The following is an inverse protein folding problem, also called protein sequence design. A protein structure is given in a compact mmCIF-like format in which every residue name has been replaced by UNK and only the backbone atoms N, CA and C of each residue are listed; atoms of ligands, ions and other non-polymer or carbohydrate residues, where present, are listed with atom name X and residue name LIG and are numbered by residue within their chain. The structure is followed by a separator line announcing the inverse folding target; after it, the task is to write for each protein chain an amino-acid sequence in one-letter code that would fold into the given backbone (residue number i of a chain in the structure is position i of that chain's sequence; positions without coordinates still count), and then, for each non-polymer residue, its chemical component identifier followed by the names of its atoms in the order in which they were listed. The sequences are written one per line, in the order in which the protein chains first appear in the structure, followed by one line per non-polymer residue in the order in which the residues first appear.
data_IF_481601402246
#
_entry.id   IF_481601402246
#
_cell.length_a   1.000
_cell.length_b   1.000
_cell.length_c   1.000
_cell.angle_alpha   90.00
_cell.angle_beta   90.00
_cell.angle_gamma   90.00
#
_symmetry.space_group_name_H-M   'P 1'
#
loop_
_entity.id
_entity.type
_entity.pdbx_description
1 polymer ?
#
# COMPACT_ATOMS: atom_id res chain seq x y z
N UNK A 1 -42.69 -7.22 53.89
CA UNK A 1 -41.31 -7.56 53.71
C UNK A 1 -40.61 -6.91 52.45
N UNK A 2 -40.25 -6.18 52.16
CA UNK A 2 -40.32 -4.99 50.94
C UNK A 2 -39.09 -4.53 51.63
N UNK A 3 -38.27 -4.13 50.72
CA UNK A 3 -37.28 -3.37 50.96
C UNK A 3 -35.71 -3.89 50.36
N UNK A 4 -35.42 -5.05 50.28
CA UNK A 4 -33.99 -5.13 49.65
C UNK A 4 -33.88 -5.79 48.13
N UNK A 5 -34.62 -5.76 47.32
CA UNK A 5 -33.95 -6.45 45.74
C UNK A 5 -34.22 -5.32 44.98
N UNK A 6 -35.18 -4.20 45.30
CA UNK A 6 -34.95 -2.67 44.44
C UNK A 6 -34.08 -1.91 44.64
N UNK A 7 -33.01 -2.39 45.70
CA UNK A 7 -31.14 -1.34 45.78
C UNK A 7 -30.33 -1.86 45.75
N UNK A 8 -30.52 -2.49 44.54
CA UNK A 8 -28.96 -3.12 43.76
C UNK A 8 -29.24 -2.90 42.34
N UNK A 9 -30.45 -2.31 42.05
CA UNK A 9 -30.71 -1.98 40.52
C UNK A 9 -30.94 -0.65 40.00
N UNK A 10 -30.14 0.02 41.21
CA UNK A 10 -30.23 1.75 40.77
C UNK A 10 -28.59 2.74 41.00
N UNK A 11 -27.75 1.40 40.56
CA UNK A 11 -25.95 2.09 40.55
C UNK A 11 -25.11 1.59 39.51
N UNK A 12 -25.95 1.30 38.10
CA UNK A 12 -25.51 1.22 36.88
C UNK A 12 -26.13 1.96 35.67
N UNK A 13 -26.71 3.14 36.22
CA UNK A 13 -27.18 3.91 35.53
C UNK A 13 -27.18 5.58 35.67
N UNK A 14 -25.82 6.19 35.56
CA UNK A 14 -25.39 7.05 35.40
C UNK A 14 -23.78 7.22 34.46
N UNK A 15 -24.72 7.21 33.32
CA UNK A 15 -23.95 7.87 31.72
C UNK A 15 -24.93 8.06 31.17
N UNK A 16 -25.37 9.61 30.15
CA UNK A 16 -26.10 9.91 29.72
C UNK A 16 -25.92 9.48 28.36
N UNK A 17 -26.81 8.73 27.73
CA UNK A 17 -26.52 8.36 26.30
C UNK A 17 -27.62 9.68 25.46
N UNK A 18 -26.52 10.25 24.93
CA UNK A 18 -27.56 11.52 23.85
C UNK A 18 -28.73 10.96 22.75
N UNK A 19 -29.61 12.08 22.72
CA UNK A 19 -30.82 11.65 21.98
C UNK A 19 -30.96 11.13 20.62
N UNK A 20 -30.12 10.95 20.40
CA UNK A 20 -29.50 10.52 19.20
C UNK A 20 -29.44 8.66 19.31
N UNK A 21 -29.14 8.28 20.46
CA UNK A 21 -29.07 6.97 20.87
C UNK A 21 -30.66 6.82 20.86
N UNK A 22 -31.77 7.48 20.85
CA UNK A 22 -32.81 6.41 21.53
C UNK A 22 -33.76 6.34 20.13
N UNK A 23 -33.76 7.23 19.01
CA UNK A 23 -34.78 7.52 18.15
C UNK A 23 -34.28 6.56 17.05
N UNK A 24 -32.44 5.86 17.04
CA UNK A 24 -32.68 5.01 16.36
C UNK A 24 -32.68 3.28 16.91
N UNK A 25 -33.39 3.19 18.21
CA UNK A 25 -34.16 2.33 18.21
C UNK A 25 -35.69 1.93 18.10
N UNK A 26 -36.29 3.25 17.86
CA UNK A 26 -37.73 3.16 17.70
C UNK A 26 -38.12 2.46 16.35
N UNK A 27 -37.19 2.59 15.30
CA UNK A 27 -37.41 2.18 13.88
C UNK A 27 -37.26 1.19 13.29
N UNK A 28 -36.50 0.14 14.07
CA UNK A 28 -36.24 -0.92 13.75
C UNK A 28 -36.82 -2.13 14.21
N UNK A 29 -37.67 -1.68 15.34
CA UNK A 29 -38.91 -2.78 15.52
C UNK A 29 -39.97 -3.39 14.68
N UNK A 30 -40.14 -2.72 13.87
CA UNK A 30 -41.27 -3.22 13.13
C UNK A 30 -41.35 -4.54 12.26
N UNK A 31 -40.15 -5.24 12.07
CA UNK A 31 -39.90 -5.67 10.65
C UNK A 31 -39.27 -6.84 11.27
N UNK A 32 -39.02 -7.15 12.58
CA UNK A 32 -38.30 -8.43 13.31
C UNK A 32 -39.36 -9.41 14.03
N UNK A 33 -40.87 -8.71 14.42
CA UNK A 33 -41.71 -9.37 14.73
C UNK A 33 -42.82 -10.95 13.80
N UNK A 34 -42.32 -10.78 12.55
CA UNK A 34 -42.93 -12.02 11.58
C UNK A 34 -42.19 -13.03 11.22
N UNK A 35 -41.06 -12.91 12.05
CA UNK A 35 -39.97 -14.56 11.84
C UNK A 35 -39.90 -15.16 13.30
N UNK A 36 -40.03 -14.79 14.06
CA UNK A 36 -39.78 -15.78 15.57
C UNK A 36 -40.08 -14.93 16.68
N UNK A 37 -41.31 -15.15 17.35
CA UNK A 37 -41.96 -14.58 18.34
C UNK A 37 -41.53 -15.05 19.75
N UNK A 38 -40.88 -16.49 19.63
CA UNK A 38 -40.82 -17.02 20.96
C UNK A 38 -39.13 -16.63 21.91
N UNK A 39 -38.53 -16.39 20.61
CA UNK A 39 -37.09 -16.43 21.05
C UNK A 39 -36.38 -15.16 21.40
N UNK A 40 -37.53 -13.94 21.67
CA UNK A 40 -37.23 -12.80 21.60
C UNK A 40 -37.28 -12.41 23.11
N UNK A 41 -38.01 -13.17 23.74
CA UNK A 41 -38.72 -12.47 24.92
C UNK A 41 -37.55 -13.00 26.30
N UNK A 42 -36.56 -13.43 25.78
CA UNK A 42 -35.44 -13.76 27.30
C UNK A 42 -33.85 -13.37 26.94
N UNK A 43 -33.46 -13.03 25.71
CA UNK A 43 -32.23 -12.27 25.42
C UNK A 43 -32.52 -11.16 24.08
N UNK A 44 -32.14 -9.81 24.46
CA UNK A 44 -32.30 -8.83 22.93
C UNK A 44 -30.20 -8.98 22.72
N UNK A 45 -30.42 -9.14 21.16
CA UNK A 45 -28.86 -9.28 20.65
C UNK A 45 -29.19 -8.26 18.92
N UNK A 46 -27.94 -8.01 18.20
CA UNK A 46 -28.42 -7.43 17.06
C UNK A 46 -27.70 -8.35 16.21
N UNK A 47 -27.56 -8.08 15.38
CA UNK A 47 -26.76 -9.31 13.66
C UNK A 47 -25.02 -9.31 14.11
N UNK A 48 -24.89 -8.42 14.97
CA UNK A 48 -23.56 -9.20 16.07
C UNK A 48 -23.85 -9.87 16.85
N UNK A 49 -24.98 -10.20 17.45
CA UNK A 49 -25.18 -11.12 18.70
C UNK A 49 -25.39 -12.56 18.45
N UNK A 50 -25.75 -12.64 16.76
CA UNK A 50 -25.86 -13.99 16.31
C UNK A 50 -24.48 -14.55 16.13
N UNK A 51 -23.07 -13.82 16.93
CA UNK A 51 -21.77 -14.47 16.15
C UNK A 51 -20.70 -14.65 17.34
N UNK A 52 -21.24 -13.92 18.70
CA UNK A 52 -20.68 -13.79 19.64
C UNK A 52 -20.78 -15.16 20.29
N UNK A 53 -20.38 -15.89 20.01
CA UNK A 53 -19.56 -17.46 20.80
C UNK A 53 -18.32 -18.09 19.91
N UNK A 54 -17.38 -17.99 20.87
CA UNK A 54 -16.56 -19.32 20.58
C UNK A 54 -16.82 -19.80 22.04
N UNK A 55 -17.49 -20.90 21.43
CA UNK A 55 -17.56 -21.86 22.16
C UNK A 55 -16.43 -22.72 22.81
N UNK A 56 -15.68 -23.11 23.87
CA UNK A 56 -14.80 -23.64 24.02
C UNK A 56 -13.23 -23.50 23.51
N UNK A 57 -12.70 -22.43 23.29
CA UNK A 57 -11.86 -21.76 22.94
C UNK A 57 -11.05 -21.27 24.08
N UNK A 58 -9.62 -21.67 23.85
CA UNK A 58 -8.95 -20.65 25.33
C UNK A 58 -8.42 -19.16 24.58
N UNK A 59 -8.96 -18.30 23.93
CA UNK A 59 -8.94 -17.06 23.75
C UNK A 59 -8.84 -16.23 24.22
N UNK A 60 -8.05 -15.19 24.64
CA UNK A 60 -8.80 -13.25 25.72
C UNK A 60 -9.50 -12.75 24.62
N UNK A 61 -10.44 -11.87 25.07
CA UNK A 61 -11.67 -11.12 25.16
C UNK A 61 -10.81 -10.18 23.96
N UNK A 62 -9.62 -9.92 23.84
CA UNK A 62 -9.15 -9.14 22.48
C UNK A 62 -9.07 -9.74 21.49
N UNK A 63 -8.71 -11.43 21.21
CA UNK A 63 -8.42 -12.19 20.14
C UNK A 63 -9.81 -11.86 18.84
N UNK A 64 -9.12 -11.77 17.78
CA UNK A 64 -10.11 -11.52 16.48
C UNK A 64 -10.55 -13.27 16.04
N UNK A 65 -10.56 -13.73 16.96
CA UNK A 65 -11.36 -15.14 16.61
C UNK A 65 -12.54 -14.73 17.71
N UNK A 66 -12.87 -14.10 18.95
CA UNK A 66 -13.91 -13.77 19.56
C UNK A 66 -14.61 -12.58 18.70
N UNK A 67 -14.26 -12.23 17.49
CA UNK A 67 -15.37 -11.53 16.31
C UNK A 67 -15.96 -12.10 15.81
N UNK A 68 -17.39 -11.45 15.13
CA UNK A 68 -18.15 -11.59 14.47
C UNK A 68 -18.26 -12.28 12.89
N UNK A 69 -16.41 -11.80 12.56
CA UNK A 69 -16.29 -12.23 11.06
C UNK A 69 -15.55 -13.48 10.59
N UNK A 70 -15.75 -13.97 9.47
CA UNK A 70 -14.45 -14.98 8.59
C UNK A 70 -13.64 -14.18 8.44
N UNK A 71 -12.82 -15.42 8.19
CA UNK A 71 -11.46 -15.20 8.14
C UNK A 71 -11.19 -15.11 6.75
N UNK A 72 -9.77 -14.26 5.93
CA UNK A 72 -9.42 -14.38 4.51
C UNK A 72 -9.02 -15.16 3.87
N UNK A 73 -9.65 -15.31 2.77
CA UNK A 73 -8.79 -16.87 1.91
C UNK A 73 -7.04 -16.46 1.91
N UNK A 74 -6.87 -15.40 1.55
CA UNK A 74 -5.34 -14.79 0.97
C UNK A 74 -4.78 -15.67 2.70
N UNK A 75 -5.32 -15.52 4.13
CA UNK A 75 -4.74 -16.25 5.03
C UNK A 75 -4.14 -17.41 4.89
N UNK A 76 -5.83 -18.02 4.56
CA UNK A 76 -5.60 -19.55 4.63
C UNK A 76 -4.95 -19.98 3.45
N UNK A 77 -4.62 -19.54 2.28
CA UNK A 77 -4.03 -20.24 1.43
C UNK A 77 -3.29 -19.35 0.61
N UNK A 78 -2.83 -18.37 1.46
CA UNK A 78 -1.38 -17.48 0.74
C UNK A 78 -2.09 -16.65 -0.36
N UNK A 79 -3.38 -17.39 -1.59
CA UNK A 79 -4.04 -16.21 -2.40
C UNK A 79 -5.04 -15.64 -1.91
N UNK A 80 -5.44 -14.76 -2.49
CA UNK A 80 -6.42 -14.15 -2.39
C UNK A 80 -8.10 -15.04 -3.55
N UNK A 81 -8.29 -16.22 -3.35
CA UNK A 81 -9.27 -16.83 -4.05
C UNK A 81 -10.00 -17.74 -3.03
N UNK A 82 -11.07 -18.00 -3.78
CA UNK A 82 -11.58 -19.35 -3.30
C UNK A 82 -10.75 -20.55 -3.44
N UNK A 83 -10.31 -21.27 -2.36
CA UNK A 83 -10.44 -22.73 -1.78
C UNK A 83 -10.62 -23.74 -3.23
N UNK A 84 -9.87 -24.69 -3.11
CA UNK A 84 -10.81 -26.03 -3.75
C UNK A 84 -11.70 -26.55 -2.82
N UNK A 85 -12.75 -26.80 -3.51
CA UNK A 85 -13.91 -27.20 -2.44
C UNK A 85 -14.66 -26.12 -1.76
N UNK A 86 -14.47 -25.40 -2.45
CA UNK A 86 -15.47 -23.76 -2.07
C UNK A 86 -15.83 -23.65 -3.22
N UNK A 87 -17.16 -22.68 -3.50
CA UNK A 87 -17.22 -21.75 -4.54
C UNK A 87 -18.05 -20.70 -3.66
N UNK A 88 -18.46 -19.22 -4.66
CA UNK A 88 -18.72 -17.99 -4.21
C UNK A 88 -20.06 -18.30 -4.67
N UNK A 89 -20.57 -18.49 -3.90
CA UNK A 89 -22.24 -17.73 -3.29
C UNK A 89 -22.50 -16.68 -2.57
N UNK A 90 -22.05 -16.23 -2.14
CA UNK A 90 -22.49 -14.61 -1.65
C UNK A 90 -21.59 -13.08 -1.63
N UNK A 91 -22.03 -12.25 -1.83
CA UNK A 91 -21.25 -11.22 -1.90
C UNK A 91 -21.92 -9.49 -1.38
N UNK A 92 -20.95 -8.63 -0.97
CA UNK A 92 -21.78 -7.27 -0.05
C UNK A 92 -20.80 -6.28 -1.16
N UNK A 93 -20.99 -4.80 -1.19
CA UNK A 93 -20.10 -3.67 -1.24
C UNK A 93 -19.82 -3.06 0.42
N UNK A 94 -18.72 -2.47 0.09
CA UNK A 94 -18.25 -1.73 1.20
C UNK A 94 -17.66 -0.12 0.58
N UNK A 95 -18.26 0.63 1.07
CA UNK A 95 -17.98 1.85 0.48
C UNK A 95 -16.88 2.30 1.17
N UNK A 96 -16.03 3.41 1.07
CA UNK A 96 -15.06 4.52 2.16
C UNK A 96 -14.30 3.44 2.62
N UNK A 97 -13.53 2.35 2.01
CA UNK A 97 -12.46 1.55 2.34
C UNK A 97 -11.09 2.50 2.33
N UNK A 98 -10.84 3.28 0.93
CA UNK A 98 -9.84 3.95 0.73
C UNK A 98 -9.01 3.17 0.02
N UNK A 99 -9.38 1.37 -0.37
CA UNK A 99 -8.07 0.70 -0.88
C UNK A 99 -8.30 0.38 -2.02
N UNK A 100 -9.52 0.52 -2.95
CA UNK A 100 -9.79 0.46 -3.93
C UNK A 100 -9.84 2.01 -4.87
N UNK A 101 -9.71 3.10 -4.17
CA UNK A 101 -9.96 4.19 -4.28
C UNK A 101 -8.45 4.80 -5.84
N UNK A 102 -9.27 5.10 -6.98
CA UNK A 102 -8.49 5.31 -8.01
C UNK A 102 -8.37 6.87 -8.39
N UNK A 103 -7.64 7.44 -9.87
CA UNK A 103 -7.93 8.82 -9.99
C UNK A 103 -9.12 8.90 -10.85
N UNK A 104 -10.20 8.55 -10.58
CA UNK A 104 -11.43 8.40 -10.76
C UNK A 104 -12.62 9.16 -9.70
N UNK A 105 -12.08 8.44 -8.76
CA UNK A 105 -12.19 8.95 -7.44
C UNK A 105 -12.27 7.65 -6.16
N UNK A 106 -13.52 8.03 -4.94
CA UNK A 106 -13.27 6.99 -4.08
C UNK A 106 -13.84 5.46 -5.06
N UNK A 107 -13.52 4.19 -4.43
CA UNK A 107 -14.16 3.39 -5.43
C UNK A 107 -14.63 2.17 -4.13
N UNK A 108 -15.57 1.60 -4.41
CA UNK A 108 -15.85 0.73 -3.59
C UNK A 108 -15.18 -0.51 -3.41
N UNK A 109 -15.25 -1.49 -2.51
CA UNK A 109 -14.35 -2.65 -2.73
C UNK A 109 -15.61 -3.46 -2.26
N UNK A 110 -15.79 -5.33 -2.55
CA UNK A 110 -16.23 -6.06 -2.42
C UNK A 110 -15.79 -7.18 -1.52
N UNK A 111 -16.57 -7.92 -1.03
CA UNK A 111 -16.48 -8.99 0.19
C UNK A 111 -17.12 -10.27 -0.71
N UNK A 112 -16.36 -11.69 -0.99
CA UNK A 112 -17.28 -12.43 -1.42
C UNK A 112 -16.93 -13.80 -1.14
N UNK A 113 -18.02 -14.10 -0.27
CA UNK A 113 -18.12 -15.33 0.57
C UNK A 113 -17.95 -17.22 -0.19
N UNK A 114 -16.37 -17.72 0.16
CA UNK A 114 -16.09 -18.56 -0.54
C UNK A 114 -17.08 -19.78 0.80
N UNK A 115 -18.01 -20.47 0.28
CA UNK A 115 -18.93 -21.20 0.86
C UNK A 115 -18.40 -22.96 -0.19
N UNK A 116 -18.21 -23.69 1.48
CA UNK A 116 -18.55 -25.12 0.91
C UNK A 116 -20.07 -25.76 -0.10
N UNK A 117 -19.67 -26.48 -0.80
CA UNK A 117 -20.43 -27.40 -2.00
C UNK A 117 -21.36 -28.18 -1.44
N UNK A 118 -20.24 -28.76 -0.22
CA UNK A 118 -20.74 -30.56 -0.20
C UNK A 118 -21.35 -30.23 0.92
N UNK A 119 -23.06 -30.59 1.58
CA UNK A 119 -23.82 -30.73 2.06
C UNK A 119 -23.72 -32.19 3.37
N UNK A 120 -22.80 -33.12 2.40
CA UNK A 120 -22.44 -34.49 2.84
C UNK A 120 -23.90 -34.95 2.71
N UNK A 121 -24.30 -36.37 3.57
CA UNK A 121 -25.77 -36.97 3.56
C UNK A 121 -27.05 -36.58 3.90
N UNK A 122 -27.10 -35.41 4.87
CA UNK A 122 -27.82 -34.58 5.33
C UNK A 122 -29.03 -34.15 4.90
N UNK A 123 -28.93 -33.69 3.30
CA UNK A 123 -29.65 -32.69 2.70
C UNK A 123 -29.89 -31.39 2.97
N UNK A 124 -30.45 -30.69 2.61
CA UNK A 124 -30.45 -29.10 2.42
C UNK A 124 -31.37 -28.66 4.12
N UNK A 125 -31.29 -27.62 4.47
CA UNK A 125 -31.57 -26.69 6.12
C UNK A 125 -32.77 -26.08 5.63
N UNK A 126 -33.92 -25.47 5.93
CA UNK A 126 -34.59 -24.68 5.35
C UNK A 126 -34.19 -23.82 4.59
N UNK A 127 -33.58 -23.42 4.58
CA UNK A 127 -33.04 -21.63 4.17
C UNK A 127 -31.67 -21.94 3.19
N UNK A 128 -31.70 -23.37 2.66
CA UNK A 128 -30.72 -23.70 1.62
C UNK A 128 -28.99 -23.88 2.38
N UNK A 129 -29.25 -23.63 3.62
CA UNK A 129 -27.81 -24.02 4.17
C UNK A 129 -27.57 -25.12 5.02
N UNK A 130 -26.81 -26.01 4.96
CA UNK A 130 -26.39 -27.36 5.46
C UNK A 130 -27.27 -27.14 7.04
N UNK A 131 -27.55 -28.45 7.44
CA UNK A 131 -28.04 -28.57 8.86
C UNK A 131 -26.59 -28.43 9.84
N UNK A 132 -26.56 -27.68 10.84
CA UNK A 132 -25.45 -27.41 11.51
C UNK A 132 -25.00 -29.00 12.51
N UNK A 133 -25.66 -30.29 12.29
CA UNK A 133 -25.38 -31.63 12.79
C UNK A 133 -24.55 -31.77 11.65
N UNK A 134 -24.14 -31.13 10.00
CA UNK A 134 -24.02 -32.02 9.20
C UNK A 134 -22.52 -31.24 8.81
N UNK A 135 -22.12 -30.30 9.60
CA UNK A 135 -20.75 -29.87 9.65
C UNK A 135 -19.52 -31.42 9.77
N UNK A 136 -19.28 -31.69 8.51
CA UNK A 136 -18.54 -32.54 8.88
C UNK A 136 -16.76 -31.98 9.63
N UNK A 137 -16.56 -32.56 11.12
CA UNK A 137 -15.85 -31.55 11.91
C UNK A 137 -14.70 -31.29 11.12
N UNK A 138 -14.28 -32.67 10.26
CA UNK A 138 -12.90 -32.55 9.72
C UNK A 138 -12.46 -31.57 8.37
N UNK A 139 -13.57 -31.28 7.87
CA UNK A 139 -14.30 -30.35 6.73
C UNK A 139 -14.40 -28.83 7.11
N UNK A 140 -15.33 -29.18 7.92
CA UNK A 140 -16.17 -27.65 8.53
C UNK A 140 -16.41 -27.42 10.12
N UNK A 141 -15.21 -27.73 10.53
CA UNK A 141 -15.17 -27.33 11.68
C UNK A 141 -15.11 -25.87 12.28
N UNK A 142 -15.79 -25.59 12.87
CA UNK A 142 -16.11 -24.07 13.19
C UNK A 142 -14.85 -23.76 14.93
N UNK A 143 -14.03 -23.20 13.87
CA UNK A 143 -12.15 -22.70 14.29
C UNK A 143 -11.61 -21.30 14.11
N UNK A 144 -11.06 -21.29 15.14
CA UNK A 144 -10.01 -20.10 14.67
C UNK A 144 -9.38 -20.26 13.07
N UNK A 145 -9.49 -19.56 12.29
CA UNK A 145 -8.38 -19.27 11.21
C UNK A 145 -7.16 -20.11 11.45
N UNK A 146 -6.38 -20.66 10.37
CA UNK A 146 -5.15 -20.82 10.35
C UNK A 146 -4.50 -21.82 11.72
N UNK A 147 -6.10 -22.11 12.87
CA UNK A 147 -5.81 -22.33 14.02
C UNK A 147 -5.05 -21.84 15.12
N UNK A 148 -5.09 -20.11 14.73
CA UNK A 148 -4.56 -19.35 15.63
C UNK A 148 -5.91 -17.90 16.27
N UNK A 149 -5.76 -17.85 17.75
CA UNK A 149 -7.01 -16.98 17.98
C UNK A 149 -6.89 -15.82 17.94
N UNK A 150 -5.60 -15.06 17.01
CA UNK A 150 -5.33 -14.21 16.52
C UNK A 150 -6.03 -13.61 15.75
N UNK A 151 -7.09 -15.19 14.87
CA UNK A 151 -7.69 -14.97 13.27
C UNK A 151 -9.05 -15.27 13.55
N UNK A 152 -9.70 -14.48 12.25
CA UNK A 152 -11.12 -14.19 12.60
C UNK A 152 -11.47 -15.95 12.57
N UNK A 153 -13.15 -16.38 12.44
CA UNK A 153 -13.91 -17.83 12.49
C UNK A 153 -13.63 -18.02 11.15
N UNK A 154 -13.32 -19.53 10.99
CA UNK A 154 -13.83 -20.17 9.97
C UNK A 154 -14.69 -21.04 10.30
N UNK A 155 -15.68 -21.22 9.08
CA UNK A 155 -16.67 -22.50 9.05
C UNK A 155 -17.67 -22.22 9.87
N UNK A 156 -17.45 -21.45 10.93
CA UNK A 156 -19.09 -21.38 11.87
C UNK A 156 -20.42 -20.20 11.41
N UNK A 157 -20.03 -19.20 10.33
CA UNK A 157 -20.92 -18.50 9.54
C UNK A 157 -21.20 -19.31 8.72
N UNK A 158 -22.54 -19.40 8.59
CA UNK A 158 -23.66 -19.76 7.64
C UNK A 158 -24.85 -18.94 7.10
N UNK A 159 -24.43 -18.20 5.74
CA UNK A 159 -25.47 -17.19 5.44
C UNK A 159 -25.04 -17.02 3.79
N UNK A 160 -26.29 -16.46 3.26
CA UNK A 160 -25.85 -16.10 1.72
C UNK A 160 -26.24 -14.43 1.28
N UNK A 161 -25.12 -13.62 1.65
CA UNK A 161 -25.84 -12.16 1.52
C UNK A 161 -25.36 -11.96 -0.38
N UNK A 162 -26.12 -11.41 -1.19
CA UNK A 162 -26.14 -11.08 -2.64
C UNK A 162 -25.82 -12.67 -3.05
N UNK A 163 -25.86 -12.73 -4.83
CA UNK A 163 -26.14 -13.80 -5.11
C UNK A 163 -25.55 -14.43 -6.36
N UNK A 164 -24.84 -15.37 -5.97
CA UNK A 164 -23.73 -16.01 -6.78
C UNK A 164 -24.21 -17.62 -7.06
N UNK A 165 -23.68 -18.21 -8.15
CA UNK A 165 -24.12 -19.67 -8.05
C UNK A 165 -25.61 -19.89 -7.60
N UNK A 166 -26.80 -19.30 -8.22
CA UNK A 166 -28.09 -19.65 -7.57
C UNK A 166 -28.37 -21.03 -7.96
N UNK A 167 -27.71 -21.93 -8.75
CA UNK A 167 -28.19 -22.52 -8.96
C UNK A 167 -28.06 -24.36 -8.19
N UNK A 168 -26.82 -24.15 -7.49
CA UNK A 168 -26.39 -24.60 -6.34
C UNK A 168 -27.64 -24.60 -4.92
N UNK A 169 -28.81 -25.16 -5.05
CA UNK A 169 -29.59 -25.92 -3.92
C UNK A 169 -28.80 -25.68 -2.51
N UNK A 170 -27.59 -25.84 -1.70
CA UNK A 170 -27.37 -26.21 -0.87
C UNK A 170 -25.93 -26.01 -0.85
N UNK A 171 -25.56 -25.05 0.00
CA UNK A 171 -24.00 -24.59 0.60
C UNK A 171 -24.41 -24.59 2.44
N UNK A 172 -22.54 -24.99 2.52
CA UNK A 172 -22.25 -25.44 3.79
C UNK A 172 -21.69 -23.64 4.41
N UNK A 173 -21.10 -23.96 5.61
CA UNK A 173 -20.79 -22.84 6.36
C UNK A 173 -19.57 -22.05 5.45
N UNK A 174 -18.98 -20.42 5.53
CA UNK A 174 -18.33 -19.81 4.69
C UNK A 174 -16.96 -20.40 5.41
N UNK A 175 -15.86 -21.10 4.39
CA UNK A 175 -14.53 -21.16 4.75
C UNK A 175 -14.07 -19.59 4.86
N UNK A 176 -13.88 -18.63 4.09
CA UNK A 176 -13.13 -17.76 3.67
C UNK A 176 -13.78 -16.59 2.81
N UNK A 177 -12.74 -15.44 3.33
CA UNK A 177 -13.32 -14.43 1.97
C UNK A 177 -12.41 -13.83 1.53
N UNK A 178 -13.08 -13.12 -0.02
CA UNK A 178 -12.38 -12.65 -0.66
C UNK A 178 -12.36 -11.20 -1.06
N UNK A 179 -11.65 -10.37 -0.80
CA UNK A 179 -11.60 -9.13 -1.28
C UNK A 179 -11.64 -8.62 -2.50
N UNK A 180 -11.88 -8.10 -3.26
CA UNK A 180 -11.69 -7.25 -4.44
C UNK A 180 -12.51 -5.56 -5.09
N UNK A 181 -11.76 -5.01 -5.56
CA UNK A 181 -11.85 -4.16 -6.25
C UNK A 181 -12.95 -3.96 -7.60
N UNK A 182 -13.01 -5.02 -8.46
CA UNK A 182 -14.11 -5.69 -9.07
C UNK A 182 -15.13 -5.81 -8.67
N UNK A 183 -16.02 -5.49 -9.23
CA UNK A 183 -17.96 -6.04 -8.76
C UNK A 183 -17.74 -7.39 -9.58
N UNK A 184 -18.06 -8.22 -8.35
CA UNK A 184 -18.00 -9.91 -8.23
C UNK A 184 -18.87 -10.15 -9.64
N UNK A 185 -20.40 -9.64 -10.21
CA UNK A 185 -20.42 -10.60 -11.81
C UNK A 185 -19.79 -10.37 -13.07
N UNK A 186 -18.50 -9.44 -12.62
CA UNK A 186 -17.71 -9.14 -13.55
C UNK A 186 -16.56 -9.94 -13.72
N UNK A 187 -16.47 -10.73 -12.45
CA UNK A 187 -15.52 -11.92 -12.00
C UNK A 187 -15.95 -13.74 -12.14
N UNK A 188 -16.98 -13.43 -11.83
CA UNK A 188 -18.12 -14.55 -11.75
C UNK A 188 -19.43 -14.54 -12.68
N UNK A 189 -20.20 -14.85 -13.79
CA UNK A 189 -20.74 -14.20 -14.21
C UNK A 189 -21.95 -14.67 -13.28
N UNK A 190 -22.42 -15.89 -12.67
CA UNK A 190 -23.53 -16.32 -11.98
C UNK A 190 -23.71 -15.23 -10.96
N UNK A 191 -22.90 -14.13 -10.81
CA UNK A 191 -23.36 -13.56 -9.70
C UNK A 191 -24.54 -12.15 -9.91
N UNK A 192 -25.74 -12.12 -9.02
CA UNK A 192 -26.37 -11.25 -9.64
C UNK A 192 -25.70 -9.98 -9.35
N UNK A 193 -26.45 -8.82 -9.82
CA UNK A 193 -26.10 -7.40 -9.98
C UNK A 193 -26.65 -6.65 -8.94
N UNK A 194 -27.41 -7.20 -8.25
CA UNK A 194 -28.39 -6.44 -7.06
C UNK A 194 -27.07 -6.46 -6.19
N UNK A 195 -26.56 -4.70 -5.88
CA UNK A 195 -25.88 -4.13 -4.66
C UNK A 195 -26.50 -4.31 -3.16
N UNK A 196 -25.91 -5.34 -2.04
CA UNK A 196 -25.92 -5.66 -0.82
C UNK A 196 -24.82 -4.75 -0.29
N UNK A 197 -25.44 -3.93 0.78
CA UNK A 197 -24.27 -2.84 1.20
C UNK A 197 -24.27 -3.22 2.91
N UNK A 198 -22.55 -3.34 3.18
CA UNK A 198 -22.10 -3.18 4.69
C UNK A 198 -20.87 -2.35 4.97
N UNK A 199 -21.07 -1.71 5.49
CA UNK A 199 -20.09 -0.79 5.17
C UNK A 199 -19.31 -0.67 6.59
N UNK A 200 -19.77 -1.55 7.65
CA UNK A 200 -19.03 -1.82 8.83
C UNK A 200 -17.87 -2.96 8.84
N UNK A 201 -17.37 -3.57 7.37
CA UNK A 201 -16.82 -4.09 6.93
C UNK A 201 -15.78 -3.40 6.52
N UNK A 202 -15.30 -2.19 6.09
CA UNK A 202 -14.42 -1.50 5.17
C UNK A 202 -14.02 -1.46 5.98
N UNK A 203 -13.18 -1.53 7.07
CA UNK A 203 -11.70 -2.23 7.61
C UNK A 203 -11.27 -3.35 7.53
N UNK A 204 -11.60 -4.30 7.39
CA UNK A 204 -11.21 -5.49 7.78
C UNK A 204 -10.96 -6.19 6.39
N UNK A 205 -9.78 -6.45 6.53
CA UNK A 205 -8.42 -6.90 5.78
C UNK A 205 -7.42 -8.12 6.03
N UNK A 206 -6.87 -8.84 5.24
CA UNK A 206 -5.58 -8.96 5.54
C UNK A 206 -3.90 -8.67 5.01
N UNK A 207 -3.09 -8.72 6.17
CA UNK A 207 -1.64 -8.51 5.12
C UNK A 207 -1.65 -8.72 3.59
N UNK A 208 -1.73 -10.08 3.23
CA UNK A 208 -1.83 -10.73 1.97
C UNK A 208 -2.71 -10.18 0.80
N UNK A 209 -3.63 -8.93 1.20
CA UNK A 209 -4.64 -8.73 0.40
C UNK A 209 -3.75 -7.21 -0.41
N UNK A 210 -2.89 -7.11 0.46
CA UNK A 210 -1.60 -5.99 0.78
C UNK A 210 -0.45 -6.33 0.42
N UNK A 211 -0.26 -7.37 -0.90
CA UNK A 211 1.01 -7.57 -1.89
C UNK A 211 1.40 -6.26 -2.69
N UNK A 212 1.76 -5.21 -0.94
CA UNK A 212 2.40 -4.23 -1.40
C UNK A 212 4.15 -3.73 -1.19
N UNK A 213 4.39 -5.14 -0.89
CA UNK A 213 6.03 -5.00 -1.50
C UNK A 213 6.56 -4.98 -2.79
N UNK A 214 5.83 -5.26 -3.49
CA UNK A 214 5.86 -5.34 -5.11
C UNK A 214 5.50 -3.64 -5.47
N UNK A 215 6.77 -3.38 -6.13
CA UNK A 215 6.60 -1.74 -6.52
C UNK A 215 5.87 -2.04 -7.81
N UNK A 216 4.73 -0.69 -8.37
CA UNK A 216 3.79 -0.88 -9.20
C UNK A 216 5.03 -1.19 -10.72
N UNK A 217 4.34 -1.69 -12.03
CA UNK A 217 5.27 -2.19 -12.68
C UNK A 217 5.45 -0.99 -14.34
N UNK A 218 4.70 0.06 -13.83
CA UNK A 218 5.14 1.16 -14.73
C UNK A 218 5.12 2.35 -13.57
N UNK A 219 5.88 3.17 -14.22
CA UNK A 219 6.08 4.72 -13.66
C UNK A 219 7.01 4.94 -13.91
N UNK A 220 7.68 6.26 -13.04
CA UNK A 220 8.90 6.47 -12.92
C UNK A 220 10.07 6.26 -11.80
N UNK A 221 11.01 5.18 -12.41
CA UNK A 221 11.80 4.74 -11.00
C UNK A 221 12.90 5.74 -10.02
N UNK A 222 12.10 5.75 -9.04
CA UNK A 222 13.15 6.88 -7.90
C UNK A 222 13.25 6.35 -7.05
N UNK A 223 14.52 6.55 -6.07
CA UNK A 223 15.21 5.59 -4.97
C UNK A 223 15.78 7.20 -3.69
N UNK A 224 15.85 6.27 -2.36
CA UNK A 224 16.16 7.40 -1.21
C UNK A 224 16.12 6.47 -0.38
N UNK A 225 16.71 7.17 0.75
CA UNK A 225 16.94 6.60 2.42
C UNK A 225 15.32 7.00 2.94
N UNK A 226 14.30 6.51 2.82
CA UNK A 226 13.08 6.78 3.31
C UNK A 226 13.11 6.78 4.69
N UNK A 227 13.61 5.55 5.54
CA UNK A 227 13.96 5.49 6.70
C UNK A 227 14.75 6.25 7.68
N UNK A 228 15.77 6.83 6.94
CA UNK A 228 16.95 7.56 7.88
C UNK A 228 17.89 6.49 8.26
N UNK A 229 17.66 5.60 8.02
CA UNK A 229 18.71 4.05 8.59
C UNK A 229 20.43 4.22 7.33
N UNK A 230 20.56 5.16 6.30
CA UNK A 230 21.47 5.13 5.81
C UNK A 230 21.69 4.24 4.77
N UNK A 231 20.20 3.75 4.46
CA UNK A 231 20.31 2.30 3.35
C UNK A 231 19.21 3.65 2.31
N UNK A 232 19.61 3.21 1.01
CA UNK A 232 18.60 4.26 -0.24
C UNK A 232 18.11 2.55 -0.63
N UNK A 233 17.03 2.77 -0.91
CA UNK A 233 15.58 1.79 -1.36
C UNK A 233 14.92 2.48 -2.36
N UNK A 234 14.57 1.41 -3.57
CA UNK A 234 13.95 2.10 -4.56
C UNK A 234 12.24 2.26 -4.31
N UNK A 235 12.19 2.89 -5.08
CA UNK A 235 10.57 3.09 -5.14
C UNK A 235 9.99 3.60 -6.77
N UNK A 236 8.65 3.98 -6.72
CA UNK A 236 7.61 4.16 -8.21
C UNK A 236 7.09 5.68 -8.40
N UNK A 237 7.16 6.39 -8.70
CA UNK A 237 6.52 7.45 -9.04
C UNK A 237 5.64 7.00 -10.16
N UNK A 238 4.22 7.26 -9.98
CA UNK A 238 3.13 6.97 -11.24
C UNK A 238 1.75 7.54 -11.00
N UNK A 239 1.52 8.72 -12.03
CA UNK A 239 0.12 9.47 -12.19
C UNK A 239 0.30 10.23 -10.75
N UNK A 240 1.21 10.97 -10.28
CA UNK A 240 0.79 11.48 -8.77
C UNK A 240 1.09 10.95 -7.27
N UNK A 241 0.81 9.41 -7.44
CA UNK A 241 1.27 7.91 -6.67
C UNK A 241 2.51 8.08 -6.45
N UNK A 242 2.98 7.92 -5.05
CA UNK A 242 4.20 6.92 -4.69
C UNK A 242 3.79 6.23 -3.89
N UNK A 243 5.06 5.38 -4.75
CA UNK A 243 4.74 3.56 -3.76
C UNK A 243 6.62 3.75 -3.57
N UNK A 244 6.50 3.79 -2.22
CA UNK A 244 8.47 3.46 -1.71
C UNK A 244 8.43 2.36 -1.34
N UNK A 245 9.45 1.40 -1.39
CA UNK A 245 9.64 0.00 -0.82
C UNK A 245 11.06 0.72 0.43
N UNK A 246 10.97 0.34 1.87
CA UNK A 246 11.17 0.25 2.90
C UNK A 246 12.57 -0.77 2.87
N UNK A 247 13.78 -0.37 3.29
CA UNK A 247 15.10 -0.97 3.46
C UNK A 247 14.55 -2.01 4.35
N UNK A 248 13.96 -1.85 5.37
CA UNK A 248 13.68 -2.74 6.61
C UNK A 248 12.74 -4.07 6.22
N UNK A 249 12.09 -3.98 5.06
CA UNK A 249 11.34 -5.12 4.75
C UNK A 249 9.96 -4.97 5.04
N UNK A 250 9.47 -3.75 5.74
CA UNK A 250 8.00 -3.40 6.11
C UNK A 250 7.49 -3.05 5.11
N UNK A 251 5.78 -3.00 4.73
CA UNK A 251 5.54 -2.37 3.79
C UNK A 251 5.55 -1.26 3.10
N UNK A 252 5.32 -0.99 1.77
CA UNK A 252 5.84 0.18 1.45
C UNK A 252 4.88 1.68 1.46
N UNK A 253 5.51 2.25 1.79
CA UNK A 253 5.00 3.56 1.83
C UNK A 253 4.24 4.18 0.78
N UNK A 254 2.72 3.80 0.77
CA UNK A 254 2.00 4.70 -0.19
C UNK A 254 1.11 5.68 -0.08
N UNK A 255 1.34 6.91 -0.86
CA UNK A 255 0.38 8.28 -0.73
C UNK A 255 0.44 8.99 -2.15
N UNK A 256 -0.35 9.89 -2.14
CA UNK A 256 -0.77 10.63 -3.20
C UNK A 256 -0.04 12.03 -3.28
N UNK A 257 1.41 12.93 -3.78
CA UNK A 257 1.62 13.68 -3.91
C UNK A 257 1.91 14.28 -5.21
N UNK A 258 1.72 15.31 -5.75
CA UNK A 258 1.82 15.62 -7.30
C UNK A 258 0.68 15.57 -8.07
N UNK A 259 0.76 15.77 -9.01
CA UNK A 259 -0.23 15.16 -10.60
C UNK A 259 0.23 14.61 -11.53
N UNK A 260 -0.42 14.16 -12.49
CA UNK A 260 -0.22 13.25 -14.14
C UNK A 260 1.26 14.14 -15.03
N UNK A 261 1.75 13.88 -14.92
CA UNK A 261 2.75 14.68 -15.87
C UNK A 261 4.05 15.52 -15.07
N UNK A 262 4.07 15.84 -13.69
CA UNK A 262 4.64 16.05 -12.86
C UNK A 262 6.33 15.05 -12.55
N UNK A 263 7.31 15.95 -12.80
CA UNK A 263 8.43 15.05 -12.60
C UNK A 263 9.01 15.07 -10.98
N UNK A 264 8.83 13.47 -10.72
CA UNK A 264 9.48 13.15 -9.06
C UNK A 264 10.69 14.05 -8.87
N UNK A 265 11.00 14.36 -7.92
CA UNK A 265 12.69 14.50 -7.38
C UNK A 265 12.96 14.09 -5.72
N UNK A 266 13.72 13.37 -5.09
CA UNK A 266 14.12 13.07 -3.77
C UNK A 266 15.09 13.63 -3.20
N UNK A 267 15.06 13.99 -1.97
CA UNK A 267 16.32 14.32 -1.40
C UNK A 267 15.60 14.61 0.19
N UNK A 268 16.90 14.98 1.44
CA UNK A 268 17.21 15.33 2.76
C UNK A 268 16.80 16.80 2.63
N UNK A 269 15.45 17.53 1.91
CA UNK A 269 14.98 18.94 1.93
C UNK A 269 15.54 19.93 3.71
N UNK A 270 15.27 19.42 4.32
CA UNK A 270 15.48 20.02 5.88
C UNK A 270 16.94 19.50 6.66
N UNK A 271 17.49 18.31 5.87
CA UNK A 271 18.95 17.78 7.16
C UNK A 271 18.86 16.80 8.15
N UNK A 272 17.00 16.74 7.94
CA UNK A 272 16.77 15.31 9.22
C UNK A 272 17.62 14.03 9.35
N UNK A 273 18.22 13.87 7.49
CA UNK A 273 18.95 12.36 7.24
C UNK A 273 17.81 11.53 7.18
N UNK A 274 16.27 12.36 6.28
CA UNK A 274 15.35 10.97 5.71
C UNK A 274 15.15 11.89 3.98
N UNK A 275 15.27 10.70 3.53
CA UNK A 275 15.26 11.55 1.88
C UNK A 275 13.60 11.08 2.15
N UNK A 276 13.11 12.55 1.60
CA UNK A 276 11.72 13.09 1.17
C UNK A 276 11.51 13.43 -0.10
N UNK A 277 9.75 13.18 -0.91
CA UNK A 277 9.62 13.40 -1.93
C UNK A 277 9.33 14.84 -2.45
N UNK A 278 9.76 14.90 -3.37
CA UNK A 278 9.20 16.56 -3.86
C UNK A 278 8.77 16.17 -5.69
N UNK A 279 8.52 17.08 -6.24
CA UNK A 279 7.19 17.45 -7.52
C UNK A 279 8.07 18.41 -8.44
N UNK A 280 8.23 18.43 -9.60
CA UNK A 280 8.82 19.63 -10.42
C UNK A 280 7.64 19.66 -11.23
N UNK A 281 7.39 21.06 -11.58
CA UNK A 281 6.53 21.14 -12.78
C UNK A 281 6.51 22.45 -13.45
N UNK A 282 6.57 22.62 -14.47
CA UNK A 282 7.27 23.58 -15.28
C UNK A 282 7.95 24.35 -14.52
N UNK A 283 9.52 23.75 -14.24
CA UNK A 283 10.55 24.78 -13.24
C UNK A 283 10.11 25.15 -11.72
N UNK A 284 8.54 24.73 -11.48
CA UNK A 284 8.58 25.04 -10.12
C UNK A 284 8.81 23.51 -9.15
N UNK A 285 9.01 23.90 -8.31
CA UNK A 285 9.53 22.69 -7.26
C UNK A 285 8.46 23.13 -6.20
N UNK A 286 7.74 21.72 -5.43
CA UNK A 286 7.33 21.41 -5.13
C UNK A 286 7.55 20.28 -3.57
N UNK A 287 8.09 20.38 -2.84
CA UNK A 287 9.09 20.08 -1.91
C UNK A 287 8.26 19.58 -0.57
N UNK A 288 8.04 18.36 -0.02
CA UNK A 288 7.79 18.06 1.01
C UNK A 288 8.63 17.52 2.24
N UNK A 289 8.87 17.74 3.17
CA UNK A 289 9.54 17.20 4.54
C UNK A 289 9.29 16.05 5.13
N UNK A 290 8.41 14.98 4.14
CA UNK A 290 8.02 13.71 4.32
C UNK A 290 7.42 13.08 3.85
N UNK A 291 7.09 11.39 4.08
CA UNK A 291 6.59 10.92 3.03
C UNK A 291 5.38 10.39 3.12
N UNK A 292 4.46 11.30 2.98
CA UNK A 292 2.66 11.23 2.97
C UNK A 292 2.19 12.70 2.01
N UNK A 293 0.98 12.40 1.82
CA UNK A 293 0.09 13.42 1.24
C UNK A 293 0.24 15.00 1.52
N UNK A 294 -0.65 15.96 0.88
CA UNK A 294 -1.11 17.34 1.06
C UNK A 294 -0.22 17.97 0.42
N UNK A 295 -0.63 19.33 1.40
CA UNK A 295 0.24 20.65 0.73
C UNK A 295 1.63 20.51 0.66
N UNK A 296 2.34 21.01 -0.11
CA UNK A 296 4.15 21.62 -0.31
C UNK A 296 4.32 22.06 0.92
N UNK A 297 5.76 21.49 1.55
CA UNK A 297 6.59 22.75 2.40
C UNK A 297 7.57 23.80 2.58
N UNK A 298 7.44 23.38 1.03
CA UNK A 298 8.08 24.95 -0.01
C UNK A 298 7.51 24.68 -1.23
N UNK A 299 7.81 25.81 -1.67
CA UNK A 299 7.46 26.23 -3.07
C UNK A 299 7.93 27.29 -3.87
N UNK A 300 8.96 27.08 -5.11
CA UNK A 300 9.55 28.25 -5.62
C UNK A 300 9.94 27.17 -7.17
N UNK A 301 10.23 28.59 -7.46
CA UNK A 301 11.28 28.55 -8.70
C UNK A 301 12.32 28.32 -9.02
N UNK A 302 12.73 27.53 -9.91
CA UNK A 302 14.25 27.31 -9.85
C UNK A 302 14.03 26.42 -11.26
N UNK A 303 14.75 27.20 -12.77
CA UNK A 303 14.80 26.25 -13.95
C UNK A 303 13.77 26.87 -14.27
N UNK A 304 13.69 25.90 -15.90
CA UNK A 304 13.22 26.31 -17.07
C UNK A 304 11.86 24.86 -17.31
N UNK A 305 11.05 25.21 -17.95
CA UNK A 305 10.40 23.89 -18.50
C UNK A 305 11.28 23.17 -19.33
N UNK A 306 11.09 22.05 -19.29
CA UNK A 306 12.13 20.68 -20.14
C UNK A 306 13.25 20.68 -19.34
N UNK A 307 13.76 21.34 -18.25
CA UNK A 307 15.21 21.32 -17.53
C UNK A 307 14.40 19.68 -16.69
N UNK A 308 15.88 19.03 -16.50
CA UNK A 308 15.63 17.92 -15.90
C UNK A 308 16.19 17.83 -14.44
N UNK A 309 15.20 17.82 -13.68
CA UNK A 309 15.50 18.34 -12.27
C UNK A 309 16.65 17.05 -11.54
N UNK A 310 17.66 17.66 -10.44
CA UNK A 310 18.86 17.25 -10.09
C UNK A 310 18.39 17.57 -8.38
N UNK A 311 19.05 16.81 -7.65
CA UNK A 311 19.03 16.85 -5.95
C UNK A 311 20.29 16.29 -5.60
N UNK A 312 21.23 16.98 -4.72
CA UNK A 312 22.10 16.19 -4.20
C UNK A 312 22.83 17.54 -2.76
N UNK A 313 23.31 17.00 -2.20
CA UNK A 313 24.20 17.87 -1.10
C UNK A 313 25.50 18.79 -1.84
N UNK A 314 25.61 19.79 -2.69
CA UNK A 314 26.54 20.18 -3.64
C UNK A 314 27.38 20.61 -2.45
N UNK A 315 27.25 20.91 -1.12
CA UNK A 315 28.41 22.06 -0.46
C UNK A 315 28.86 20.92 0.81
N UNK A 316 27.48 19.63 1.08
CA UNK A 316 28.29 19.08 2.41
C UNK A 316 27.77 19.45 3.41
N UNK A 317 26.69 20.55 3.53
CA UNK A 317 25.98 20.82 4.76
C UNK A 317 25.00 19.80 5.38
N UNK A 318 24.90 18.85 4.95
CA UNK A 318 23.84 17.50 5.08
C UNK A 318 22.27 18.31 4.73
N UNK A 319 22.07 19.02 3.80
CA UNK A 319 20.78 19.31 3.17
C UNK A 319 20.93 19.08 1.86
N UNK A 320 19.79 18.25 1.20
CA UNK A 320 19.30 18.63 -0.47
C UNK A 320 19.24 19.68 -1.00
N UNK A 321 19.31 19.66 -1.89
CA UNK A 321 19.05 20.99 -2.56
C UNK A 321 19.28 21.10 -4.15
N UNK A 322 18.12 21.96 -5.01
CA UNK A 322 18.24 21.82 -6.18
C UNK A 322 19.08 21.93 -7.31
N UNK A 323 18.94 20.85 -8.02
CA UNK A 323 19.81 21.25 -9.39
C UNK A 323 19.26 21.30 -10.64
N UNK A 324 19.44 21.80 -11.59
CA UNK A 324 18.69 21.38 -12.71
C UNK A 324 19.91 20.88 -14.04
N UNK A 325 19.44 20.19 -15.02
CA UNK A 325 20.11 20.01 -16.13
C UNK A 325 19.85 20.47 -17.76
N UNK A 326 20.02 21.17 -18.12
CA UNK A 326 19.55 21.69 -19.35
C UNK A 326 19.92 21.52 -20.85
N UNK A 327 19.16 20.18 -21.19
CA UNK A 327 19.93 19.91 -22.56
C UNK A 327 20.47 20.58 -23.77
N UNK A 328 19.34 21.56 -23.49
CA UNK A 328 19.58 22.28 -25.02
C UNK A 328 20.96 23.08 -24.95
N UNK A 329 21.34 23.23 -24.24
CA UNK A 329 22.97 23.58 -23.71
C UNK A 329 23.94 22.65 -22.91
N UNK A 330 23.87 21.97 -22.20
CA UNK A 330 24.66 21.09 -21.64
C UNK A 330 24.77 21.53 -20.86
N UNK A 331 24.34 22.12 -20.14
CA UNK A 331 24.39 23.37 -18.62
C UNK A 331 24.01 22.58 -17.46
N UNK A 332 24.48 22.25 -16.25
CA UNK A 332 24.16 22.00 -14.94
C UNK A 332 24.14 23.08 -14.18
N UNK A 333 23.15 23.18 -13.47
CA UNK A 333 22.60 24.74 -12.53
C UNK A 333 22.43 24.42 -11.37
N UNK A 334 23.44 24.37 -10.18
CA UNK A 334 22.83 23.66 -8.92
C UNK A 334 22.95 24.63 -7.64
N UNK A 335 22.00 24.52 -7.07
CA UNK A 335 21.57 25.43 -5.98
C UNK A 335 21.67 25.09 -4.76
N UNK A 336 22.83 25.86 -3.77
CA UNK A 336 23.12 24.89 -2.29
C UNK A 336 21.88 26.14 -1.51
N UNK A 337 20.70 25.96 -1.59
CA UNK A 337 19.22 26.00 -1.01
C UNK A 337 18.40 25.72 -1.79
N UNK A 338 17.29 25.77 -1.26
CA UNK A 338 15.98 25.51 -1.00
C UNK A 338 14.80 26.69 -1.27
N UNK A 339 15.17 27.33 -2.01
CA UNK A 339 14.95 28.93 -2.89
C UNK A 339 15.23 28.64 -4.09
N UNK A 340 14.24 29.82 -4.83
CA UNK A 340 14.43 30.62 -6.16
C UNK A 340 15.55 31.85 -6.23
N UNK A 341 16.68 31.53 -7.12
CA UNK A 341 17.50 32.61 -7.24
C UNK A 341 18.00 32.09 -8.63
N UNK A 342 19.77 32.43 -8.60
CA UNK A 342 20.47 32.32 -9.38
C UNK A 342 21.75 31.09 -8.90
N UNK A 343 21.73 30.08 -9.83
CA UNK A 343 23.06 28.90 -9.67
C UNK A 343 24.13 29.70 -8.94
N UNK A 344 24.79 28.32 -8.25
CA UNK A 344 25.80 29.30 -7.03
C UNK A 344 26.83 28.05 -8.04
N UNK A 345 26.82 26.77 -8.34
CA UNK A 345 27.31 26.37 -9.33
C UNK A 345 26.50 26.06 -10.92
N UNK A 346 27.56 26.62 -11.95
CA UNK A 346 26.70 26.71 -13.24
C UNK A 346 28.34 26.11 -13.82
N UNK A 347 27.95 24.79 -15.15
CA UNK A 347 28.99 24.05 -15.97
C UNK A 347 28.37 23.20 -16.97
N UNK A 348 29.43 23.41 -17.85
CA UNK A 348 28.84 22.58 -18.64
C UNK A 348 29.21 20.83 -18.54
N UNK A 349 28.74 19.83 -19.22
CA UNK A 349 28.89 18.42 -18.92
C UNK A 349 28.33 17.56 -20.33
N UNK A 350 29.46 16.29 -20.58
CA UNK A 350 28.87 15.47 -21.15
C UNK A 350 28.12 15.65 -23.00
N UNK A 351 27.79 14.69 -23.54
CA UNK A 351 27.46 15.30 -24.73
C UNK A 351 25.85 14.97 -24.79
N UNK A 352 25.23 15.27 -26.04
CA UNK A 352 23.91 15.36 -26.31
C UNK A 352 23.40 14.00 -26.38
N UNK A 353 22.33 13.50 -25.69
CA UNK A 353 21.73 12.08 -25.58
C UNK A 353 22.20 11.75 -24.32
N UNK A 354 22.96 11.95 -23.50
CA UNK A 354 24.03 11.71 -22.06
C UNK A 354 22.46 12.27 -20.69
N UNK A 355 22.80 11.55 -20.05
CA UNK A 355 21.98 11.00 -18.51
C UNK A 355 22.53 11.91 -17.24
N UNK A 356 22.39 13.15 -16.64
CA UNK A 356 23.15 13.68 -15.50
C UNK A 356 22.85 12.27 -14.66
N UNK A 357 23.56 12.51 -13.51
CA UNK A 357 23.57 11.39 -12.03
C UNK A 357 24.09 12.58 -10.92
N UNK A 358 23.35 12.19 -10.10
CA UNK A 358 24.07 13.31 -8.62
C UNK A 358 24.17 11.78 -7.71
N UNK A 359 25.42 11.97 -6.97
CA UNK A 359 25.46 11.12 -5.65
C UNK A 359 27.01 11.58 -5.27
N UNK A 360 27.16 11.49 -3.86
CA UNK A 360 28.42 11.05 -3.41
C UNK A 360 29.40 9.59 -3.67
N UNK A 361 29.93 9.44 -4.81
CA UNK A 361 30.21 8.01 -5.24
C UNK A 361 31.83 8.51 -4.55
N UNK A 362 32.74 8.93 -3.69
CA UNK A 362 33.43 8.89 -2.74
C UNK A 362 33.39 8.88 -1.45
N UNK A 363 31.87 8.78 -0.69
CA UNK A 363 32.01 8.76 0.24
C UNK A 363 32.61 10.14 1.21
N UNK A 364 32.37 11.38 0.43
CA UNK A 364 32.79 12.59 1.14
C UNK A 364 32.10 13.60 2.03
N UNK A 365 30.80 13.27 1.74
CA UNK A 365 29.57 13.78 2.39
C UNK A 365 29.13 14.92 1.11
N UNK A 366 29.93 14.69 -0.09
CA UNK A 366 29.35 15.47 -0.99
C UNK A 366 28.80 15.25 -2.31
N UNK A 367 27.99 15.64 -2.57
CA UNK A 367 26.98 15.18 -4.24
C UNK A 367 27.76 15.92 -5.39
N UNK A 368 28.33 15.40 -6.21
CA UNK A 368 28.64 15.63 -7.65
C UNK A 368 28.05 14.81 -8.65
N UNK A 369 28.02 15.43 -9.99
CA UNK A 369 27.38 15.42 -10.92
C UNK A 369 28.68 13.99 -11.92
N UNK A 370 28.00 13.00 -12.13
CA UNK A 370 28.59 11.92 -13.01
C UNK A 370 27.61 11.98 -14.08
N UNK A 371 28.17 11.01 -15.41
CA UNK A 371 27.24 10.72 -16.43
C UNK A 371 26.82 9.71 -17.15
N UNK A 372 25.76 9.00 -17.17
CA UNK A 372 25.14 7.73 -17.66
C UNK A 372 24.91 8.41 -19.34
N UNK A 373 25.50 7.27 -20.37
CA UNK A 373 25.83 7.37 -21.92
C UNK A 373 24.54 5.81 -22.32
N UNK A 374 23.48 6.36 -22.84
CA UNK A 374 22.65 5.43 -22.68
C UNK A 374 22.85 4.28 -24.21
N UNK A 375 23.80 5.21 -25.17
CA UNK A 375 24.16 4.73 -26.42
C UNK A 375 25.59 3.70 -26.15
N UNK A 376 26.11 3.23 -24.95
CA UNK A 376 27.18 2.75 -24.74
C UNK A 376 26.69 2.03 -23.86
N UNK A 377 25.67 2.09 -22.86
CA UNK A 377 25.70 1.57 -21.12
C UNK A 377 26.50 1.98 -20.43
N UNK A 378 27.40 3.39 -20.58
CA UNK A 378 28.72 3.41 -19.83
C UNK A 378 28.57 4.88 -19.04
N UNK A 379 28.81 4.06 -17.51
CA UNK A 379 29.00 5.18 -16.90
C UNK A 379 30.37 5.98 -16.75
N UNK A 380 30.32 7.06 -16.50
CA UNK A 380 31.18 7.75 -16.19
C UNK A 380 31.59 8.62 -14.77
N UNK A 381 32.13 8.52 -13.94
CA UNK A 381 32.29 8.16 -11.89
C UNK A 381 33.04 9.99 -12.79
N UNK A 382 32.33 11.10 -11.38
CA UNK A 382 33.13 12.27 -11.26
C UNK A 382 33.12 12.88 -10.17
N UNK A 383 34.07 12.54 -9.22
CA UNK A 383 33.85 13.04 -7.48
C UNK A 383 34.22 14.31 -7.60
N UNK A 384 34.44 15.44 -8.65
CA UNK A 384 34.43 16.83 -8.15
C UNK A 384 33.09 17.71 -9.74
N UNK A 385 32.98 18.48 -8.50
CA UNK A 385 31.75 19.29 -9.58
C UNK A 385 32.57 20.73 -10.71
N UNK A 386 31.96 20.41 -11.60
CA UNK A 386 32.69 21.47 -12.68
C UNK A 386 33.02 22.97 -11.67
N UNK A 387 33.63 23.78 -12.85
CA UNK A 387 34.05 25.35 -11.94
C UNK A 387 33.22 26.07 -12.73
N UNK A 388 32.81 27.12 -12.24
CA UNK A 388 31.90 28.27 -12.95
C UNK A 388 32.37 28.83 -14.62
N UNK A 389 31.52 28.43 -14.91
CA UNK A 389 31.93 28.61 -16.19
C UNK A 389 32.52 27.75 -17.30
N UNK A 390 32.75 26.55 -16.54
CA UNK A 390 34.08 25.31 -17.17
C UNK A 390 33.42 24.43 -17.63
N UNK A 391 33.89 23.02 -17.57
CA UNK A 391 33.15 21.72 -17.84
C UNK A 391 33.24 20.92 -16.53
N UNK A 392 32.30 19.95 -16.73
CA UNK A 392 32.64 18.64 -16.04
C UNK A 392 34.00 18.06 -15.95
N UNK A 393 34.69 17.77 -14.70
CA UNK A 393 36.26 16.95 -15.08
C UNK A 393 35.69 15.84 -15.84
N UNK A 394 37.51 15.73 -15.88
CA UNK A 394 37.49 14.16 -16.23
C UNK A 394 36.93 13.13 -15.39
N UNK A 395 36.48 11.97 -16.08
CA UNK A 395 36.10 11.10 -14.87
C UNK A 395 36.95 10.04 -14.00
N UNK A 396 36.73 10.01 -12.42
CA UNK A 396 37.65 9.25 -11.43
C UNK A 396 37.46 7.68 -12.17
N UNK A 397 36.24 7.42 -13.01
CA UNK A 397 36.62 5.83 -13.38
C UNK A 397 35.34 6.09 -14.43
N UNK A 398 35.46 5.01 -15.01
CA UNK A 398 34.34 4.73 -16.09
C UNK A 398 34.47 3.51 -16.60
N UNK A 399 32.40 2.80 -16.59
CA UNK A 399 32.95 1.22 -16.81
C UNK A 399 31.07 1.18 -17.45
N UNK A 400 30.92 0.07 -18.10
CA UNK A 400 29.80 -0.56 -18.84
C UNK A 400 28.80 -1.15 -17.27
N UNK A 401 27.83 -1.00 -17.46
CA UNK A 401 26.64 -1.67 -16.63
C UNK A 401 25.56 -1.41 -17.57
N UNK A 402 24.60 -2.74 -17.20
CA UNK A 402 23.48 -2.51 -18.36
C UNK A 402 23.66 -2.88 -19.52
N UNK A 403 21.95 -2.83 -20.12
CA UNK A 403 21.68 -2.41 -21.63
C UNK A 403 21.18 -1.44 -22.00
N UNK A 404 21.26 -1.42 -23.44
CA UNK A 404 20.07 -0.27 -24.15
C UNK A 404 18.89 -0.13 -23.80
N UNK A 405 18.41 0.94 -23.56
CA UNK A 405 17.31 1.15 -23.17
C UNK A 405 17.36 0.90 -21.25
N UNK A 406 18.04 0.96 -20.39
CA UNK A 406 17.95 0.88 -19.06
C UNK A 406 17.82 2.41 -18.42
N UNK A 407 17.02 2.46 -17.36
CA UNK A 407 17.03 3.54 -16.75
C UNK A 407 18.31 3.78 -15.59
N UNK A 408 19.21 4.55 -15.56
CA UNK A 408 20.25 5.19 -14.52
C UNK A 408 19.44 5.05 -13.03
N UNK A 409 20.29 4.80 -12.26
CA UNK A 409 20.04 5.00 -10.50
C UNK A 409 21.66 4.90 -9.80
N UNK A 410 21.34 5.64 -9.24
CA UNK A 410 22.48 5.95 -8.05
C UNK A 410 22.09 5.85 -6.46
N UNK A 411 22.61 5.97 -5.51
CA UNK A 411 22.45 5.75 -3.99
C UNK A 411 23.19 4.49 -3.51
N UNK A 412 23.44 4.39 -2.20
CA UNK A 412 23.77 3.63 -1.19
C UNK A 412 23.78 2.68 -0.61
N UNK A 413 22.75 1.60 -1.41
CA UNK A 413 22.60 0.17 -1.32
C UNK A 413 22.47 -0.33 -0.17
N UNK A 414 24.09 -0.22 0.28
CA UNK A 414 24.59 -1.50 1.57
C UNK A 414 24.42 -0.01 3.02
N UNK A 415 24.28 1.21 2.49
CA UNK A 415 24.70 1.70 3.94
C UNK A 415 26.01 1.69 4.17
N UNK A 416 26.80 2.21 3.51
CA UNK A 416 28.29 2.29 3.43
C UNK A 416 28.72 3.42 3.20
N UNK A 417 28.23 4.68 3.24
CA UNK A 417 28.07 6.26 2.98
C UNK A 417 28.60 6.28 1.47
N UNK A 418 28.74 5.45 0.29
CA UNK A 418 28.93 5.58 -0.81
C UNK A 418 28.14 5.32 -2.10
N UNK A 419 27.88 6.63 -2.47
CA UNK A 419 26.64 6.29 -3.74
C UNK A 419 27.31 5.33 -4.70
N UNK A 420 26.45 4.00 -5.61
CA UNK A 420 27.16 3.48 -6.22
C UNK A 420 25.83 3.39 -7.20
N UNK A 421 26.09 2.64 -8.38
CA UNK A 421 25.13 2.53 -9.63
C UNK A 421 24.14 1.72 -9.78
N UNK A 422 22.71 2.13 -10.05
CA UNK A 422 21.94 0.68 -10.24
C UNK A 422 21.42 0.88 -11.78
N UNK A 423 20.83 0.00 -11.90
CA UNK A 423 19.84 0.17 -13.46
C UNK A 423 18.46 -0.35 -13.02
N UNK A 424 17.18 0.44 -13.57
CA UNK A 424 15.77 -0.34 -13.69
C UNK A 424 15.50 -0.67 -15.17
N UNK A 425 15.55 -1.53 -15.23
CA UNK A 425 15.13 -2.63 -16.20
C UNK A 425 13.71 -3.50 -16.71
N UNK A 426 12.56 -3.43 -17.31
CA UNK A 426 11.74 -4.29 -17.68
C UNK A 426 10.85 -4.62 -16.30
N UNK A 427 10.99 -3.58 -15.35
CA UNK A 427 10.00 -3.64 -14.16
C UNK A 427 11.11 -4.13 -12.83
N UNK A 428 12.39 -4.33 -12.95
CA UNK A 428 13.20 -4.84 -11.65
C UNK A 428 14.21 -3.34 -11.97
N UNK A 429 14.67 -4.00 -10.46
CA UNK A 429 15.54 -3.00 -10.16
C UNK A 429 16.80 -3.87 -10.02
N UNK A 430 18.38 -3.13 -10.67
CA UNK A 430 19.62 -4.36 -10.66
C UNK A 430 20.46 -3.39 -9.76
N UNK A 431 20.94 -3.33 -8.80
CA UNK A 431 21.52 -2.93 -7.87
C UNK A 431 22.68 -3.13 -7.91
N UNK A 432 23.83 -2.70 -7.54
CA UNK A 432 25.44 -2.81 -7.58
C UNK A 432 26.08 -1.70 -6.83
N UNK A 433 26.66 -2.53 -5.68
CA UNK A 433 27.41 -2.17 -4.41
C UNK A 433 28.99 -1.14 -4.46
N UNK A 434 28.94 -1.34 -6.17
CA UNK A 434 30.64 -1.20 -7.13
C UNK A 434 30.27 -0.15 -8.31
N UNK A 435 31.00 0.60 -7.88
CA UNK A 435 31.47 1.80 -9.65
C UNK A 435 32.19 0.85 -10.78
N UNK A 436 31.99 0.02 -10.90
CA UNK A 436 32.74 -0.76 -11.91
C UNK A 436 32.05 -2.16 -12.16
N UNK A 437 32.33 -2.55 -13.79
CA UNK A 437 31.53 -3.85 -14.48
C UNK A 437 30.93 -4.76 -13.31
N UNK A 438 29.86 -5.80 -13.93
CA UNK A 438 29.54 -6.41 -12.96
C UNK A 438 28.12 -7.15 -12.88
N UNK A 439 28.32 -7.85 -12.38
CA UNK A 439 26.41 -8.81 -11.82
C UNK A 439 25.61 -7.38 -10.86
N UNK A 440 24.76 -7.74 -11.12
CA UNK A 440 23.86 -6.83 -9.71
C UNK A 440 23.82 -7.68 -8.33
N UNK A 441 24.16 -6.97 -7.52
CA UNK A 441 24.52 -7.76 -6.10
C UNK A 441 23.12 -7.62 -5.54
N UNK A 442 22.02 -7.10 -5.98
CA UNK A 442 20.60 -7.17 -5.33
C UNK A 442 19.76 -6.65 -6.74
N UNK A 443 18.90 -7.82 -6.57
CA UNK A 443 17.68 -7.51 -7.68
C UNK A 443 16.16 -7.25 -7.16
N UNK A 444 15.35 -6.56 -7.24
CA UNK A 444 14.44 -6.02 -6.52
C UNK A 444 13.21 -6.38 -7.75
N UNK A 445 12.43 -6.29 -7.53
CA UNK A 445 10.67 -5.93 -7.95
C UNK A 445 9.88 -5.19 -8.00
#
# INVERSE_FOLDING_TARGET
MTSTLVRRATQLFDRPVSRRGFLRRLTYGATALTMAPLTYTLKPGTAYAAICNCQGQNCDCGAMCCDGYTEFCCTLTGRNACPSGTMLMGWWKADGSGICDDSSGPKPRYYMDCNVIDCGTCGCGANGICSGNCQNPKVYACECGNKHCNHRKAGCTGFRYGQCNQDVACVGPIVCRVVTCTPPWELDPSCTTRVLVDNNTRFHNAPCLEDDRALPTEGIPVVGDWEGDGKVSPGIFVNGRWHLQRSDGGPNIVFSYGKVGDTPVVGDWDGDGVDTVGVVRDGVWYLRNSNSGGSAHLSFKYGKPGDIPLAGDWNGDGVDTPGVWRNSNRTVYLRNSNSAGNAHHEFTAGRPGDIPLAGDFDGNGKDTISIYRPSESKFYIVNKLGKNGGSLPVPSVEFVYGKPGDVPLVGDWNGDGVDTIGIYRSKKFYLRNANAPGTADLVLR
#
